data_IF_039329723523
#
_entry.id   IF_039329723523
#
_cell.length_a   1.000
_cell.length_b   1.000
_cell.length_c   1.000
_cell.angle_alpha   90.00
_cell.angle_beta   90.00
_cell.angle_gamma   90.00
#
_symmetry.space_group_name_H-M   'P 1'
#
loop_
_entity.id
_entity.type
_entity.pdbx_description
1 polymer ?
#
# COMPACT_ATOMS: atom_id res chain seq x y z
N UNK A 1 9.80 -13.93 -11.17
CA UNK A 1 8.42 -13.98 -10.39
C UNK A 1 8.49 -15.66 -9.70
N UNK A 2 8.15 -15.35 -8.44
CA UNK A 2 8.17 -16.40 -7.87
C UNK A 2 6.26 -16.61 -8.00
N UNK A 3 6.17 -18.07 -8.32
CA UNK A 3 4.62 -18.71 -8.65
C UNK A 3 4.10 -19.33 -7.22
N UNK A 4 3.87 -17.92 -6.52
CA UNK A 4 3.64 -18.35 -4.89
C UNK A 4 1.81 -18.46 -5.26
N UNK A 5 1.80 -19.84 -5.06
CA UNK A 5 -0.05 -20.64 -5.10
C UNK A 5 -0.35 -20.33 -3.41
N UNK A 6 -0.92 -19.06 -2.84
CA UNK A 6 -1.51 -18.97 -1.67
C UNK A 6 -2.49 -20.33 -1.15
N UNK A 7 -3.03 -20.22 -1.89
CA UNK A 7 -4.12 -21.72 -1.97
C UNK A 7 -3.34 -22.54 -1.35
N UNK A 8 -2.72 -23.16 -2.83
CA UNK A 8 -1.58 -24.36 -1.60
C UNK A 8 -1.01 -24.66 -0.79
N UNK A 9 -0.21 -22.95 -0.32
CA UNK A 9 0.18 -23.24 0.79
C UNK A 9 -0.81 -23.42 2.09
N UNK A 10 -1.92 -22.34 2.05
CA UNK A 10 -3.26 -23.00 3.04
C UNK A 10 -3.15 -24.11 2.61
N UNK A 11 -3.32 -25.30 2.15
CA UNK A 11 -3.62 -26.51 1.82
C UNK A 11 -2.22 -27.75 2.63
N UNK A 12 -1.60 -26.94 1.94
CA UNK A 12 0.22 -28.02 2.73
C UNK A 12 0.27 -27.44 4.28
N UNK A 13 -0.40 -26.80 4.89
CA UNK A 13 -0.08 -26.59 5.74
C UNK A 13 -1.37 -26.90 6.82
N UNK A 14 -2.69 -27.21 6.32
CA UNK A 14 -3.63 -27.87 7.30
C UNK A 14 -3.56 -29.22 7.09
N UNK A 15 -2.95 -29.56 5.93
CA UNK A 15 -2.78 -31.29 5.51
C UNK A 15 -2.08 -32.04 7.21
N UNK A 16 -1.01 -31.27 7.39
CA UNK A 16 0.04 -31.47 8.28
C UNK A 16 -0.74 -31.58 9.44
N UNK A 17 -2.19 -31.03 9.74
CA UNK A 17 -2.65 -30.84 11.13
C UNK A 17 -3.96 -31.44 11.57
N UNK A 18 -4.27 -32.30 11.56
CA UNK A 18 -5.22 -33.26 11.70
C UNK A 18 -6.97 -32.27 11.90
N UNK A 19 -6.79 -31.79 13.36
CA UNK A 19 -7.74 -30.65 13.60
C UNK A 19 -8.72 -29.63 12.77
N UNK A 20 -7.43 -29.18 11.56
CA UNK A 20 -7.71 -28.16 10.91
C UNK A 20 -8.32 -28.70 9.18
N UNK A 21 -7.80 -29.64 8.98
CA UNK A 21 -7.92 -30.31 7.55
C UNK A 21 -8.89 -30.45 7.25
N UNK A 22 -9.65 -30.95 7.65
CA UNK A 22 -11.39 -30.64 7.47
C UNK A 22 -11.98 -28.97 7.29
N UNK A 23 -11.64 -28.37 7.70
CA UNK A 23 -11.91 -26.85 7.33
C UNK A 23 -11.05 -26.52 6.34
N UNK A 24 -10.23 -26.81 5.70
CA UNK A 24 -9.13 -26.00 4.75
C UNK A 24 -10.15 -25.27 3.38
N UNK A 25 -10.85 -25.86 2.65
CA UNK A 25 -12.13 -24.59 1.97
C UNK A 25 -12.32 -23.42 2.82
N UNK A 26 -12.70 -23.82 3.89
CA UNK A 26 -13.47 -22.61 4.62
C UNK A 26 -12.32 -21.90 5.02
N UNK A 27 -10.87 -22.20 5.03
CA UNK A 27 -9.74 -21.66 5.05
C UNK A 27 -9.58 -20.55 4.29
N UNK A 28 -9.49 -21.41 3.13
CA UNK A 28 -9.13 -20.40 1.99
C UNK A 28 -10.15 -19.42 1.40
N UNK A 29 -11.25 -19.80 1.86
CA UNK A 29 -12.73 -18.61 1.68
C UNK A 29 -12.54 -17.69 2.56
N UNK A 30 -12.52 -18.22 3.82
CA UNK A 30 -12.03 -16.84 4.79
C UNK A 30 -10.48 -16.25 3.80
N UNK A 31 -9.69 -16.41 3.73
CA UNK A 31 -8.69 -15.44 3.40
C UNK A 31 -8.73 -15.09 1.95
N UNK A 32 -9.04 -15.50 1.11
CA UNK A 32 -10.05 -15.06 0.03
C UNK A 32 -10.74 -13.80 0.13
N UNK A 33 -11.59 -13.87 1.33
CA UNK A 33 -13.10 -12.49 1.23
C UNK A 33 -12.15 -11.74 2.35
N UNK A 34 -11.16 -12.20 3.16
CA UNK A 34 -10.14 -11.02 3.66
C UNK A 34 -9.30 -10.24 2.87
N UNK A 35 -9.11 -11.35 1.65
CA UNK A 35 -7.88 -10.48 0.74
C UNK A 35 -8.90 -9.59 -0.15
N UNK A 36 -9.96 -9.55 -0.37
CA UNK A 36 -10.52 -9.17 -0.95
C UNK A 36 -11.19 -7.52 -0.66
N UNK A 37 -11.35 -7.78 1.10
CA UNK A 37 -11.73 -6.82 1.43
C UNK A 37 -10.78 -6.07 1.96
N UNK A 38 -9.38 -6.42 1.72
CA UNK A 38 -8.01 -5.32 2.46
C UNK A 38 -8.02 -4.43 2.29
N UNK A 39 -8.04 -2.89 2.46
CA UNK A 39 -7.78 -1.87 1.84
C UNK A 39 -6.55 -1.19 1.36
N UNK A 40 -5.44 -1.99 1.63
CA UNK A 40 -4.26 -1.93 0.78
C UNK A 40 -3.49 -3.07 0.97
N UNK A 41 -3.73 -3.69 -0.20
CA UNK A 41 -2.87 -5.37 -0.45
C UNK A 41 -1.50 -5.17 -0.47
N UNK A 42 -1.29 -3.76 -1.10
CA UNK A 42 0.45 -3.49 -1.20
C UNK A 42 1.24 -3.40 0.31
N UNK A 43 0.52 -3.12 1.22
CA UNK A 43 0.82 -2.86 2.60
C UNK A 43 0.99 -3.75 3.49
N UNK A 44 0.13 -4.91 2.77
CA UNK A 44 -0.51 -6.27 3.62
C UNK A 44 0.61 -7.64 3.48
N UNK A 45 1.24 -8.09 4.11
CA UNK A 45 1.72 -9.76 4.15
C UNK A 45 0.79 -10.98 4.49
N UNK A 46 0.63 -11.89 3.51
CA UNK A 46 0.51 -12.82 3.87
C UNK A 46 1.11 -14.15 3.80
N UNK A 47 1.08 -15.28 4.65
CA UNK A 47 1.56 -16.57 4.59
C UNK A 47 1.60 -17.51 5.82
N UNK A 48 1.82 -18.39 5.68
CA UNK A 48 2.21 -19.60 7.31
C UNK A 48 3.16 -19.37 7.77
N UNK A 49 3.42 -19.97 8.71
CA UNK A 49 4.29 -20.73 10.14
C UNK A 49 4.15 -21.56 10.80
N UNK A 50 5.06 -22.37 11.21
CA UNK A 50 4.31 -23.88 12.32
C UNK A 50 2.82 -23.49 12.60
N UNK A 51 2.49 -22.25 13.45
CA UNK A 51 2.04 -22.41 14.49
C UNK A 51 0.75 -21.38 13.72
N UNK A 52 0.30 -20.40 12.58
CA UNK A 52 -0.23 -19.81 12.02
C UNK A 52 -0.35 -19.49 10.85
N UNK A 53 -1.43 -19.02 10.14
CA UNK A 53 -1.77 -18.85 8.83
C UNK A 53 -2.31 -16.93 9.07
N UNK A 54 -1.73 -16.07 8.67
CA UNK A 54 -1.66 -14.57 8.85
C UNK A 54 -1.51 -13.70 7.69
N UNK A 55 -2.96 -12.89 7.81
CA UNK A 55 -2.59 -11.28 6.97
C UNK A 55 -2.10 -9.95 8.00
N UNK A 56 -1.52 -9.57 7.35
CA UNK A 56 -1.14 -8.30 8.80
C UNK A 56 -0.13 -7.15 7.75
N UNK A 57 0.10 -6.20 8.60
CA UNK A 57 1.15 -4.70 8.57
C UNK A 57 1.75 -4.51 9.34
N UNK A 58 3.00 -4.20 9.60
CA UNK A 58 3.62 -3.19 10.34
C UNK A 58 3.91 -4.05 11.55
N UNK A 59 3.63 -5.17 11.47
CA UNK A 59 3.45 -6.37 13.25
C UNK A 59 1.81 -5.90 13.43
N UNK A 60 1.02 -5.12 12.76
CA UNK A 60 -0.45 -5.64 13.76
C UNK A 60 -1.18 -6.99 11.89
N UNK A 61 -1.64 -7.57 12.86
CA UNK A 61 -2.86 -8.59 12.83
C UNK A 61 -3.62 -8.04 11.37
N UNK A 62 -4.35 -8.31 10.63
CA UNK A 62 -5.86 -8.07 9.82
C UNK A 62 -6.81 -9.64 10.23
N UNK A 63 -5.81 -10.49 9.38
CA UNK A 63 -6.99 -11.98 10.20
C UNK A 63 -5.88 -12.39 10.46
N UNK A 64 -6.24 -13.63 11.32
CA UNK A 64 -5.27 -15.14 11.48
C UNK A 64 -5.64 -16.47 11.88
N UNK A 65 -5.63 -17.05 11.63
CA UNK A 65 -5.74 -18.81 11.94
C UNK A 65 -4.62 -18.77 12.93
N UNK A 66 -4.69 -18.74 14.48
CA UNK A 66 -3.78 -19.07 15.26
C UNK A 66 -3.19 -20.17 15.93
N UNK A 67 -2.53 -21.26 16.72
CA UNK A 67 -2.20 -22.06 17.44
C UNK A 67 -3.28 -22.56 18.25
N UNK A 68 -4.22 -21.54 19.24
CA UNK A 68 -5.11 -21.83 19.85
C UNK A 68 -6.26 -22.42 19.26
N UNK A 69 -6.52 -22.70 18.07
CA UNK A 69 -7.73 -22.82 16.88
C UNK A 69 -8.60 -21.50 17.00
N UNK A 70 -8.15 -20.46 16.92
CA UNK A 70 -8.93 -19.48 16.54
C UNK A 70 -8.80 -18.68 15.96
N UNK A 71 -9.56 -18.02 15.27
CA UNK A 71 -9.82 -17.14 13.93
C UNK A 71 -9.97 -15.68 14.18
N UNK A 72 -8.68 -14.89 13.91
CA UNK A 72 -8.93 -13.52 15.11
C UNK A 72 -9.25 -12.41 13.38
N UNK A 73 -9.96 -12.07 13.93
CA UNK A 73 -10.50 -10.64 12.27
C UNK A 73 -10.45 -9.46 12.93
N UNK A 74 -9.82 -8.58 12.68
CA UNK A 74 -10.04 -7.10 12.98
C UNK A 74 -11.01 -6.56 12.17
N UNK A 75 -12.23 -5.20 13.59
CA UNK A 75 -12.95 -4.32 12.57
C UNK A 75 -12.88 -3.21 13.31
N UNK A 76 -13.93 -2.18 12.58
CA UNK A 76 -14.27 -1.06 13.10
C UNK A 76 -15.69 -0.53 14.16
N UNK A 77 -15.86 -1.61 14.81
CA UNK A 77 -16.90 -1.33 15.17
C UNK A 77 -17.61 -3.02 16.00
N UNK A 78 -18.26 -3.12 16.87
CA UNK A 78 -18.49 -4.43 17.49
C UNK A 78 -19.81 -4.96 17.13
N UNK A 79 -19.63 -6.50 17.18
CA UNK A 79 -20.68 -7.04 16.56
C UNK A 79 -21.18 -8.24 17.93
N UNK A 80 -22.19 -8.60 17.95
CA UNK A 80 -22.85 -9.13 19.77
C UNK A 80 -23.98 -10.08 19.20
N UNK A 81 -24.23 -10.11 17.31
CA UNK A 81 -25.23 -11.37 16.71
C UNK A 81 -24.37 -12.46 16.16
N UNK A 82 -23.11 -12.39 16.18
CA UNK A 82 -22.59 -13.43 14.97
C UNK A 82 -22.43 -14.91 16.45
N UNK A 83 -23.10 -16.17 16.46
CA UNK A 83 -23.04 -17.38 17.17
C UNK A 83 -21.51 -17.83 17.62
N UNK A 84 -20.96 -18.12 18.27
CA UNK A 84 -19.30 -18.40 19.29
C UNK A 84 -18.38 -17.29 18.74
N UNK A 85 -18.70 -15.92 18.95
CA UNK A 85 -17.72 -15.50 18.62
C UNK A 85 -18.20 -14.09 19.87
N UNK A 86 -16.93 -13.68 20.43
CA UNK A 86 -16.65 -12.41 21.20
C UNK A 86 -15.92 -11.61 20.16
N UNK A 87 -16.18 -10.17 20.34
CA UNK A 87 -15.53 -9.45 19.94
C UNK A 87 -14.37 -8.09 21.06
N UNK A 88 -13.59 -8.07 20.94
CA UNK A 88 -12.86 -7.80 22.48
C UNK A 88 -12.39 -6.75 21.85
N UNK A 89 -12.68 -5.40 22.67
CA UNK A 89 -11.76 -4.06 22.77
C UNK A 89 -10.20 -3.99 22.57
N UNK A 90 -9.86 -3.51 21.63
CA UNK A 90 -8.26 -4.06 21.43
C UNK A 90 -7.70 -2.49 21.19
N UNK A 91 -6.79 -2.19 22.51
CA UNK A 91 -5.88 -0.94 21.89
C UNK A 91 -4.86 -0.99 20.74
N UNK A 92 -5.62 -1.24 19.31
CA UNK A 92 -4.63 -1.81 18.44
C UNK A 92 -3.73 -0.22 18.07
N UNK A 93 -3.92 0.93 18.69
CA UNK A 93 -2.48 1.91 19.54
C UNK A 93 -3.04 2.95 20.52
N UNK A 94 -1.66 3.49 21.45
CA UNK A 94 -2.63 3.89 22.36
C UNK A 94 -3.41 5.23 21.96
N UNK A 95 -2.85 6.23 21.17
CA UNK A 95 -3.89 7.37 20.32
C UNK A 95 -4.78 7.14 19.49
N UNK A 96 -5.47 6.22 19.17
CA UNK A 96 -6.57 6.55 18.09
C UNK A 96 -8.23 6.89 19.17
N UNK A 97 -8.50 7.87 18.33
CA UNK A 97 -9.59 8.66 18.92
C UNK A 97 -10.75 7.74 19.04
N UNK A 98 -11.17 6.57 17.80
CA UNK A 98 -11.43 6.00 17.99
C UNK A 98 -11.26 4.37 18.01
N UNK A 99 -11.96 3.13 19.04
CA UNK A 99 -10.80 1.79 19.49
C UNK A 99 -11.00 0.82 17.77
N UNK A 100 -10.57 0.18 17.85
CA UNK A 100 -10.93 -1.36 16.84
C UNK A 100 -10.71 -2.03 17.81
N UNK A 101 -11.33 -2.96 17.35
CA UNK A 101 -12.12 -4.29 17.69
C UNK A 101 -11.64 -5.58 17.33
N UNK A 102 -11.14 -6.97 18.19
CA UNK A 102 -10.74 -8.00 17.60
C UNK A 102 -12.34 -8.78 17.59
N UNK A 103 -12.24 -9.52 16.26
CA UNK A 103 -13.22 -10.57 16.39
C UNK A 103 -12.83 -11.77 17.11
N UNK A 104 -12.87 -12.62 17.58
CA UNK A 104 -12.75 -14.07 17.89
C UNK A 104 -13.46 -14.98 17.37
N UNK A 105 -13.32 -15.97 16.99
CA UNK A 105 -14.19 -17.39 16.30
C UNK A 105 -13.35 -18.31 16.71
N UNK A 106 -13.77 -19.57 17.97
CA UNK A 106 -13.68 -20.51 18.33
C UNK A 106 -13.98 -21.97 17.36
N UNK A 107 -15.46 -21.52 16.84
CA UNK A 107 -15.87 -22.47 16.35
C UNK A 107 -15.68 -22.65 14.67
N UNK A 108 -15.00 -23.48 14.04
CA UNK A 108 -15.05 -22.66 12.31
C UNK A 108 -15.85 -23.43 11.44
N UNK A 109 -16.95 -24.20 11.97
CA UNK A 109 -18.12 -24.66 12.01
C UNK A 109 -18.60 -23.14 11.37
N UNK A 110 -19.14 -22.50 12.34
CA UNK A 110 -19.51 -20.97 11.66
C UNK A 110 -18.32 -19.78 10.52
N UNK A 111 -17.67 -19.92 10.47
CA UNK A 111 -16.75 -19.39 9.53
C UNK A 111 -17.34 -19.30 8.06
N UNK A 112 -18.16 -19.89 7.45
CA UNK A 112 -19.21 -19.75 6.05
C UNK A 112 -20.13 -18.42 6.76
N UNK A 113 -20.82 -18.32 7.89
CA UNK A 113 -22.08 -17.66 8.06
C UNK A 113 -21.12 -16.76 8.42
N UNK A 114 -20.05 -16.53 8.78
CA UNK A 114 -19.29 -15.02 8.37
C UNK A 114 -18.69 -14.50 7.24
N UNK A 115 -18.44 -15.05 6.43
CA UNK A 115 -18.06 -14.66 5.15
C UNK A 115 -19.10 -14.56 4.57
N UNK A 116 -20.70 -14.93 4.64
CA UNK A 116 -21.68 -14.37 4.10
C UNK A 116 -21.91 -13.51 4.55
N UNK A 117 -21.03 -12.39 6.16
CA UNK A 117 -22.30 -11.21 6.69
C UNK A 117 -21.60 -9.96 5.57
N UNK A 118 -21.86 -9.36 4.84
CA UNK A 118 -21.26 -8.06 4.69
C UNK A 118 -20.61 -7.20 5.00
N UNK A 119 -21.46 -6.89 6.13
CA UNK A 119 -21.68 -5.86 7.42
C UNK A 119 -20.14 -5.76 8.01
N UNK A 120 -19.91 -6.76 8.47
CA UNK A 120 -18.52 -7.86 9.03
C UNK A 120 -17.60 -7.12 7.82
N UNK A 121 -17.60 -7.21 6.74
CA UNK A 121 -15.91 -7.29 5.61
C UNK A 121 -16.33 -5.74 5.52
N UNK A 122 -17.20 -4.96 5.32
CA UNK A 122 -16.99 -3.73 5.24
C UNK A 122 -16.41 -2.96 6.21
N UNK A 123 -16.94 -3.75 7.87
CA UNK A 123 -16.06 -3.09 9.06
C UNK A 123 -14.47 -3.66 8.96
N UNK A 124 -14.46 -4.88 8.47
CA UNK A 124 -12.88 -5.28 8.20
C UNK A 124 -11.98 -4.35 7.71
N UNK A 125 -12.77 -3.95 6.15
CA UNK A 125 -12.47 -2.93 5.57
C UNK A 125 -11.93 -1.76 5.89
N UNK A 126 -12.95 -0.96 6.51
CA UNK A 126 -12.65 0.28 7.21
C UNK A 126 -11.33 0.20 8.71
N UNK A 127 -11.80 -0.84 9.24
CA UNK A 127 -10.37 -0.93 10.02
C UNK A 127 -8.94 -1.15 9.36
N UNK A 128 -8.68 -2.15 8.44
CA UNK A 128 -7.89 -2.39 7.89
C UNK A 128 -6.85 -0.74 7.36
N UNK A 129 -8.03 -0.62 7.10
CA UNK A 129 -7.28 1.00 6.22
C UNK A 129 -7.01 2.12 7.29
N UNK A 130 -7.77 2.09 8.69
CA UNK A 130 -7.51 2.93 9.53
C UNK A 130 -6.13 2.58 10.15
N UNK A 131 -6.14 1.65 10.47
CA UNK A 131 -4.37 1.16 10.61
C UNK A 131 -3.38 2.45 10.39
N UNK A 132 -3.66 3.12 8.81
CA UNK A 132 -2.34 3.25 8.72
C UNK A 132 -2.45 5.11 8.86
N UNK A 133 -3.65 5.62 9.55
CA UNK A 133 -3.72 6.96 10.00
C UNK A 133 -2.59 7.23 11.23
N UNK A 134 -2.59 5.96 11.60
CA UNK A 134 -1.30 5.42 13.08
C UNK A 134 0.29 5.99 12.01
N UNK A 135 0.92 6.31 12.95
CA UNK A 135 2.09 7.11 12.49
C UNK A 135 3.31 6.04 12.94
N UNK A 136 2.86 5.20 13.62
CA UNK A 136 3.67 3.74 13.99
C UNK A 136 3.65 2.13 13.22
N UNK A 137 2.85 2.10 12.29
CA UNK A 137 2.46 1.09 10.82
C UNK A 137 3.37 1.43 9.94
N UNK A 138 4.40 2.46 10.18
CA UNK A 138 5.83 2.35 9.11
C UNK A 138 6.77 2.14 9.14
N UNK A 139 6.99 1.31 10.28
CA UNK A 139 8.00 0.60 10.74
C UNK A 139 8.13 -1.04 10.03
N UNK A 140 8.55 -1.21 9.08
CA UNK A 140 8.85 -2.96 8.45
C UNK A 140 9.65 -3.28 9.96
N UNK A 141 9.45 -4.48 10.25
CA UNK A 141 9.59 -5.73 10.80
C UNK A 141 10.00 -7.12 10.28
N UNK A 142 11.57 -7.04 10.28
CA UNK A 142 11.45 -8.22 9.58
C UNK A 142 11.32 -9.53 10.00
N UNK A 143 11.53 -9.60 11.06
CA UNK A 143 11.35 -10.92 11.86
C UNK A 143 9.64 -11.09 11.66
N UNK A 144 8.57 -10.26 11.50
CA UNK A 144 6.86 -11.02 11.17
C UNK A 144 6.88 -10.93 10.21
N UNK A 145 8.01 -10.42 8.83
CA UNK A 145 7.75 -10.73 7.77
C UNK A 145 8.41 -12.21 7.25
N UNK A 146 8.77 -12.30 7.69
CA UNK A 146 9.71 -14.12 7.39
C UNK A 146 8.76 -14.28 6.99
N UNK A 147 8.93 -15.42 5.69
CA UNK A 147 8.24 -16.20 4.98
C UNK A 147 6.27 -16.08 4.72
N UNK A 148 6.05 -14.59 4.33
CA UNK A 148 5.26 -13.90 4.21
C UNK A 148 5.44 -12.94 3.05
N UNK A 149 4.92 -12.84 1.80
CA UNK A 149 4.78 -12.73 0.80
C UNK A 149 3.83 -11.48 0.92
N UNK A 150 3.80 -10.32 -0.30
CA UNK A 150 3.18 -9.17 -0.02
C UNK A 150 1.76 -9.71 -0.73
N UNK A 151 0.92 -9.66 -0.25
CA UNK A 151 -0.98 -9.54 -0.62
C UNK A 151 -0.73 -8.88 -2.64
N UNK A 152 -0.01 -7.72 -2.63
CA UNK A 152 -0.60 -7.62 -3.77
C UNK A 152 0.43 -8.43 -4.74
N UNK A 153 1.73 -9.18 -4.32
CA UNK A 153 2.35 -9.84 -5.42
C UNK A 153 1.71 -11.12 -5.75
N UNK A 154 0.57 -11.50 -5.29
CA UNK A 154 -0.12 -12.67 -5.75
C UNK A 154 -1.43 -13.08 -5.68
N UNK A 155 -2.44 -11.99 -4.89
CA UNK A 155 -3.89 -11.37 -5.12
C UNK A 155 -4.20 -10.82 -5.61
N UNK A 156 -3.29 -9.76 -6.47
CA UNK A 156 -3.64 -8.51 -7.50
C UNK A 156 -4.26 -9.22 -9.11
N UNK A 157 -3.62 -10.44 -9.30
CA UNK A 157 -3.89 -10.87 -10.30
C UNK A 157 -5.76 -10.47 -10.82
N UNK A 158 -7.00 -10.67 -10.02
CA UNK A 158 -7.96 -10.45 -9.77
C UNK A 158 -8.66 -9.18 -9.76
N UNK A 159 -7.86 -8.11 -9.03
CA UNK A 159 -7.99 -6.67 -9.10
C UNK A 159 -7.69 -6.24 -10.64
N UNK A 160 -7.32 -6.79 -11.83
CA UNK A 160 -7.02 -6.37 -13.30
C UNK A 160 -8.65 -6.09 -13.66
N UNK A 161 -9.71 -6.15 -12.84
CA UNK A 161 -10.46 -5.81 -13.84
C UNK A 161 -11.68 -4.82 -12.85
N UNK A 162 -11.08 -3.82 -11.89
CA UNK A 162 -11.19 -2.73 -11.45
C UNK A 162 -10.91 -1.75 -12.36
N UNK A 163 -11.21 -1.12 -13.02
CA UNK A 163 -10.40 0.33 -13.80
C UNK A 163 -9.79 1.59 -12.91
N UNK A 164 -8.99 1.16 -12.29
CA UNK A 164 -7.89 1.70 -11.68
C UNK A 164 -7.30 2.98 -12.79
N UNK A 165 -8.43 4.15 -12.10
CA UNK A 165 -7.87 5.47 -13.10
C UNK A 165 -6.13 5.60 -12.52
N UNK A 166 -4.45 5.74 -13.49
CA UNK A 166 -3.84 5.65 -12.97
C UNK A 166 -3.26 7.32 -12.68
N UNK A 167 -2.90 7.52 -11.77
CA UNK A 167 -1.93 8.78 -11.53
C UNK A 167 -1.83 9.79 -12.67
N UNK A 168 -1.68 9.58 -13.11
CA UNK A 168 -1.40 10.39 -14.79
C UNK A 168 -2.69 10.46 -15.52
N UNK A 169 -3.93 9.62 -15.55
CA UNK A 169 -5.97 10.16 -15.72
C UNK A 169 -5.75 11.02 -15.09
N UNK A 170 -5.74 10.86 -13.33
CA UNK A 170 -6.43 11.83 -12.27
C UNK A 170 -5.34 13.11 -12.91
N UNK A 171 -4.30 13.45 -12.84
CA UNK A 171 -3.55 14.36 -12.77
C UNK A 171 -4.01 15.44 -14.58
N UNK A 172 -4.16 14.26 -15.50
CA UNK A 172 -4.75 14.90 -16.81
C UNK A 172 -6.56 15.24 -16.58
N UNK A 173 -6.68 14.77 -15.48
CA UNK A 173 -8.97 15.33 -15.61
C UNK A 173 -8.72 16.65 -14.42
N UNK A 174 -7.88 17.07 -14.18
CA UNK A 174 -7.62 18.10 -13.37
C UNK A 174 -6.86 19.38 -13.95
N UNK A 175 -6.07 18.93 -14.70
CA UNK A 175 -6.12 19.90 -15.99
C UNK A 175 -6.43 20.50 -16.29
N UNK A 176 -7.57 19.45 -16.92
CA UNK A 176 -8.91 19.77 -18.05
C UNK A 176 -10.11 20.64 -16.79
N UNK A 177 -9.66 20.26 -15.77
CA UNK A 177 -10.79 21.08 -14.64
C UNK A 177 -10.25 22.44 -14.40
N UNK A 178 -9.05 22.28 -13.72
CA UNK A 178 -8.23 23.64 -13.96
C UNK A 178 -7.86 24.55 -15.09
N UNK A 179 -8.23 23.92 -16.39
CA UNK A 179 -8.55 25.01 -17.52
C UNK A 179 -10.18 25.71 -18.09
N UNK A 180 -10.81 24.74 -17.43
CA UNK A 180 -12.25 25.01 -17.59
C UNK A 180 -12.58 26.20 -16.26
N UNK A 181 -11.70 26.01 -14.92
CA UNK A 181 -12.05 26.87 -13.89
C UNK A 181 -11.54 28.24 -14.34
N UNK A 182 -10.13 28.23 -15.25
CA UNK A 182 -9.48 29.37 -15.51
C UNK A 182 -10.15 30.35 -16.85
N UNK A 183 -11.21 29.53 -17.59
CA UNK A 183 -12.15 30.30 -18.16
C UNK A 183 -13.28 31.51 -17.23
N UNK A 184 -12.95 30.90 -15.94
CA UNK A 184 -14.50 31.85 -14.97
C UNK A 184 -13.48 33.07 -14.41
N UNK A 185 -14.58 34.17 -14.33
CA UNK A 185 -13.96 35.57 -13.47
C UNK A 185 -13.23 35.01 -12.13
N UNK A 186 -12.64 36.17 -11.86
CA UNK A 186 -11.53 35.78 -10.23
C UNK A 186 -12.88 35.57 -9.43
N UNK A 187 -14.23 36.68 -9.50
CA UNK A 187 -15.08 36.81 -8.95
C UNK A 187 -16.08 35.53 -8.95
N UNK A 188 -16.36 34.83 -9.78
CA UNK A 188 -17.12 33.59 -10.17
C UNK A 188 -16.26 32.52 -9.26
N UNK A 189 -15.15 32.41 -9.24
CA UNK A 189 -14.19 31.73 -8.79
C UNK A 189 -14.81 31.43 -7.21
N UNK A 190 -14.30 32.46 -6.55
CA UNK A 190 -14.27 32.76 -5.24
C UNK A 190 -15.67 32.33 -4.61
N UNK A 191 -16.77 32.89 -5.27
CA UNK A 191 -18.41 32.04 -4.89
C UNK A 191 -18.46 31.24 -4.91
N UNK A 192 -17.33 30.13 -5.69
CA UNK A 192 -17.87 28.94 -5.92
C UNK A 192 -16.65 27.85 -4.74
N UNK A 193 -15.43 28.76 -4.53
CA UNK A 193 -15.02 28.13 -3.55
C UNK A 193 -15.13 28.89 -2.27
N UNK A 194 -15.86 29.48 -1.78
CA UNK A 194 -17.32 29.88 -0.43
C UNK A 194 -17.54 28.64 -0.28
N UNK A 195 -18.31 28.30 -1.13
CA UNK A 195 -19.29 27.23 -0.91
C UNK A 195 -18.78 25.60 -0.94
N UNK A 196 -17.63 25.32 -1.41
CA UNK A 196 -17.06 24.12 -1.50
C UNK A 196 -16.52 23.67 -0.46
N UNK A 197 -16.22 22.60 -0.06
CA UNK A 197 -15.03 21.56 1.24
C UNK A 197 -14.51 22.03 1.17
N UNK A 198 -13.43 23.08 1.74
CA UNK A 198 -11.90 22.90 1.78
C UNK A 198 -11.30 21.78 2.45
N UNK A 199 -11.44 20.73 2.64
CA UNK A 199 -11.20 19.45 2.61
C UNK A 199 -10.96 18.77 1.79
N UNK A 200 -10.16 18.11 0.63
CA UNK A 200 -9.84 17.94 -0.72
C UNK A 200 -10.49 16.15 -0.15
N UNK A 201 -10.77 15.56 -0.89
CA UNK A 201 -10.90 13.82 -1.12
C UNK A 201 -9.57 13.17 -1.33
N UNK A 202 -9.61 12.47 -0.48
CA UNK A 202 -8.23 11.25 -1.02
C UNK A 202 -8.24 10.43 -2.36
N UNK A 203 -7.70 9.79 -3.15
CA UNK A 203 -7.65 8.63 -4.00
C UNK A 203 -6.73 8.09 -3.75
N UNK A 204 -6.56 6.58 -3.62
CA UNK A 204 -5.75 5.88 -3.83
C UNK A 204 -5.55 5.63 -5.41
N UNK A 205 -4.33 5.44 -6.24
CA UNK A 205 -3.85 5.05 -6.65
C UNK A 205 -3.07 4.12 -7.04
N UNK A 206 -2.86 2.54 -8.36
CA UNK A 206 -1.42 1.90 -8.10
C UNK A 206 -0.24 2.42 -8.80
N UNK A 207 0.57 2.75 -8.46
CA UNK A 207 1.43 3.09 -9.25
C UNK A 207 2.91 2.06 -9.14
N UNK A 208 3.53 2.10 -10.71
CA UNK A 208 4.51 1.36 -10.42
C UNK A 208 6.14 2.01 -10.68
N UNK A 209 7.07 1.26 -9.39
CA UNK A 209 8.10 1.97 -9.37
C UNK A 209 9.21 1.12 -9.50
N UNK A 210 10.13 1.53 -10.27
CA UNK A 210 11.76 1.37 -10.40
C UNK A 210 12.32 1.29 -9.09
N UNK A 211 13.11 0.09 -8.92
CA UNK A 211 13.86 -0.16 -7.64
C UNK A 211 15.42 -0.22 -7.64
N UNK A 212 15.79 1.26 -8.03
CA UNK A 212 16.86 2.05 -8.65
C UNK A 212 18.03 1.38 -7.62
N UNK A 213 19.30 1.31 -8.45
CA UNK A 213 20.78 0.97 -7.46
C UNK A 213 21.10 1.90 -6.99
N UNK A 214 20.92 2.12 -5.21
CA UNK A 214 21.60 2.99 -4.88
C UNK A 214 23.32 3.20 -5.05
N UNK A 215 23.58 2.22 -5.50
CA UNK A 215 25.43 2.56 -5.43
C UNK A 215 25.54 3.66 -6.83
N UNK A 216 24.44 3.50 -8.67
CA UNK A 216 24.19 4.13 -9.21
C UNK A 216 24.18 5.69 -8.62
N UNK A 217 23.44 5.58 -8.02
CA UNK A 217 22.81 7.10 -7.30
C UNK A 217 23.87 7.68 -6.77
N UNK A 218 24.74 6.94 -5.62
CA UNK A 218 25.83 7.49 -4.58
C UNK A 218 26.56 8.35 -5.69
N UNK A 219 27.33 6.96 -6.91
CA UNK A 219 28.11 7.41 -7.77
C UNK A 219 27.96 8.43 -8.70
N UNK A 220 26.98 8.41 -9.30
CA UNK A 220 26.67 10.41 -10.03
C UNK A 220 26.14 10.99 -8.75
N UNK A 221 26.08 11.43 -8.21
CA UNK A 221 26.07 12.72 -6.96
C UNK A 221 27.29 12.71 -6.71
N UNK A 222 28.19 12.06 -6.05
CA UNK A 222 29.59 12.12 -6.05
C UNK A 222 30.22 12.90 -6.96
N UNK A 223 30.12 12.41 -8.36
CA UNK A 223 30.68 12.52 -9.37
C UNK A 223 30.41 14.41 -9.89
N UNK A 224 28.87 14.20 -9.71
CA UNK A 224 27.98 15.88 -9.83
C UNK A 224 28.85 16.57 -8.68
N UNK A 225 29.33 16.58 -7.35
CA UNK A 225 30.23 17.69 -6.69
C UNK A 225 29.24 18.76 -6.69
N UNK A 226 27.69 18.09 -6.18
CA UNK A 226 26.42 19.54 -6.11
C UNK A 226 26.43 20.56 -7.24
N UNK A 227 26.73 19.99 -8.43
CA UNK A 227 26.83 21.08 -9.89
C UNK A 227 25.66 20.25 -10.53
N UNK A 228 24.52 20.71 -11.59
CA UNK A 228 24.03 20.30 -12.15
C UNK A 228 24.75 19.43 -13.39
N UNK A 229 24.58 18.85 -13.52
CA UNK A 229 24.89 18.37 -15.26
C UNK A 229 24.89 19.02 -16.61
N UNK A 230 23.48 19.44 -16.14
CA UNK A 230 22.76 20.25 -17.51
C UNK A 230 23.19 21.91 -17.82
N UNK A 231 22.66 22.38 -16.55
CA UNK A 231 22.72 23.74 -16.31
C UNK A 231 24.11 24.12 -15.77
N UNK A 232 25.20 23.42 -15.20
CA UNK A 232 26.36 23.68 -14.95
C UNK A 232 26.39 24.51 -13.52
N UNK A 233 25.18 24.86 -13.11
CA UNK A 233 24.85 25.46 -11.93
C UNK A 233 24.88 24.86 -10.22
N UNK A 234 25.30 25.21 -9.59
CA UNK A 234 25.13 24.21 -7.75
C UNK A 234 23.77 24.23 -7.90
N UNK A 235 23.73 23.35 -7.07
CA UNK A 235 22.47 22.88 -6.23
C UNK A 235 21.87 24.26 -5.55
N UNK A 236 19.97 23.81 -5.73
CA UNK A 236 19.76 24.67 -5.41
C UNK A 236 19.49 25.44 -3.55
N UNK A 237 19.95 24.19 -3.05
CA UNK A 237 20.41 24.30 -1.44
C UNK A 237 20.76 22.97 -0.97
N UNK A 238 21.59 23.11 0.40
CA UNK A 238 21.87 22.23 1.15
C UNK A 238 20.97 21.10 1.84
N UNK A 239 20.63 19.72 2.04
CA UNK A 239 19.62 19.09 2.65
C UNK A 239 19.87 18.66 4.12
N UNK A 240 19.20 19.72 4.90
CA UNK A 240 19.02 19.35 6.62
C UNK A 240 19.36 18.35 7.03
N UNK A 241 19.13 16.97 6.27
CA UNK A 241 19.47 16.02 6.62
C UNK A 241 20.63 15.34 6.78
N UNK A 242 21.81 15.91 5.92
CA UNK A 242 22.93 15.01 5.70
C UNK A 242 24.12 16.21 5.21
N UNK A 243 23.59 17.38 5.58
CA UNK A 243 24.08 18.39 4.57
C UNK A 243 24.63 18.36 3.06
N UNK A 244 24.10 17.55 2.68
CA UNK A 244 24.46 16.86 1.36
C UNK A 244 23.79 18.22 0.26
N UNK A 245 24.02 18.54 -1.11
CA UNK A 245 24.14 19.25 -2.09
C UNK A 245 22.50 18.76 -2.70
N UNK A 246 21.34 19.17 -3.35
CA UNK A 246 20.34 18.94 -3.27
C UNK A 246 20.31 18.94 -4.89
N UNK A 247 20.59 17.62 -5.61
CA UNK A 247 20.46 16.90 -6.93
C UNK A 247 19.55 15.72 -7.11
N UNK A 248 19.10 15.65 -8.50
CA UNK A 248 18.01 14.38 -8.86
C UNK A 248 18.87 13.82 -9.71
N UNK A 249 18.82 12.29 -9.70
CA UNK A 249 19.31 11.39 -10.43
C UNK A 249 18.08 11.27 -11.81
N UNK A 250 18.87 11.34 -12.46
CA UNK A 250 17.98 11.34 -13.88
C UNK A 250 18.51 10.01 -15.11
N UNK A 251 17.66 9.17 -15.62
CA UNK A 251 18.14 8.26 -16.92
C UNK A 251 17.89 8.89 -17.82
N UNK A 252 18.93 9.23 -18.37
CA UNK A 252 19.04 9.68 -20.15
C UNK A 252 18.07 8.78 -21.06
N UNK A 253 18.45 7.85 -21.09
CA UNK A 253 17.63 6.41 -21.56
C UNK A 253 16.56 5.86 -20.66
N UNK A 254 15.30 6.61 -20.45
CA UNK A 254 14.08 5.91 -19.22
C UNK A 254 13.71 4.48 -19.01
N UNK A 255 14.03 4.47 -17.50
CA UNK A 255 13.93 2.99 -17.02
C UNK A 255 12.58 2.26 -17.85
N UNK A 256 11.45 3.04 -17.67
CA UNK A 256 10.16 2.54 -18.61
C UNK A 256 10.43 2.27 -20.05
N UNK A 257 11.31 3.17 -20.50
CA UNK A 257 11.53 2.47 -22.07
C UNK A 257 12.93 1.64 -22.56
N UNK A 258 13.33 0.51 -21.15
CA UNK A 258 13.69 -0.17 -21.23
C UNK A 258 15.50 0.77 -21.84
N UNK A 259 16.12 2.14 -20.54
CA UNK A 259 16.93 2.08 -20.03
C UNK A 259 18.12 1.24 -19.34
N UNK A 260 18.90 0.97 -19.31
CA UNK A 260 19.83 0.46 -18.44
C UNK A 260 20.45 1.18 -16.63
N UNK A 261 19.85 0.72 -15.49
CA UNK A 261 20.43 1.74 -14.57
C UNK A 261 22.17 1.61 -13.93
N UNK A 262 22.67 2.09 -15.11
CA UNK A 262 24.01 2.33 -14.76
C UNK A 262 24.64 3.83 -14.76
N UNK A 263 25.56 3.88 -14.34
CA UNK A 263 26.23 5.67 -13.97
C UNK A 263 26.16 6.31 -15.80
N UNK A 264 26.47 5.13 -16.55
CA UNK A 264 27.05 5.59 -18.02
C UNK A 264 25.10 7.14 -18.35
N UNK A 265 23.70 5.71 -18.37
CA UNK A 265 22.87 6.08 -18.42
C UNK A 265 22.48 6.88 -17.20
N UNK A 266 23.22 7.27 -16.45
CA UNK A 266 22.78 8.13 -15.19
C UNK A 266 22.95 9.79 -15.40
N UNK A 267 22.41 10.87 -14.86
CA UNK A 267 22.62 12.37 -14.94
C UNK A 267 22.38 12.79 -13.63
N UNK A 268 22.91 13.56 -12.60
CA UNK A 268 22.94 14.11 -11.70
C UNK A 268 21.98 15.80 -12.56
N UNK A 269 20.72 16.36 -12.04
CA UNK A 269 19.90 17.29 -12.54
C UNK A 269 19.48 17.77 -11.21
N UNK A 270 19.54 19.94 -11.36
CA UNK A 270 18.72 20.40 -10.56
C UNK A 270 16.88 20.09 -10.64
N UNK A 271 16.21 20.08 -9.73
CA UNK A 271 14.87 20.20 -9.95
C UNK A 271 14.05 20.66 -11.05
N UNK A 272 14.63 21.46 -11.38
CA UNK A 272 14.45 22.39 -13.05
C UNK A 272 14.85 21.64 -13.88
N UNK A 273 15.82 21.66 -13.82
CA UNK A 273 16.05 20.46 -15.32
C UNK A 273 16.10 19.39 -15.45
N UNK A 274 15.36 18.65 -14.24
CA UNK A 274 14.76 17.73 -14.34
C UNK A 274 13.51 17.51 -14.45
N UNK A 275 12.95 18.65 -14.38
CA UNK A 275 11.19 18.61 -14.43
C UNK A 275 11.52 18.97 -16.18
N UNK A 276 12.39 19.94 -16.47
CA UNK A 276 12.25 20.10 -17.76
C UNK A 276 12.87 19.08 -18.98
N UNK A 277 13.34 17.78 -18.47
CA UNK A 277 13.46 16.75 -19.03
C UNK A 277 12.31 16.32 -19.72
N UNK A 278 11.50 16.05 -18.55
CA UNK A 278 10.17 15.53 -18.11
C UNK A 278 9.04 15.92 -19.52
N UNK A 279 9.10 17.55 -19.07
CA UNK A 279 8.18 18.06 -19.70
C UNK A 279 8.69 19.44 -20.76
N UNK A 280 9.46 19.38 -20.57
CA UNK A 280 10.20 20.49 -21.86
C UNK A 280 9.78 20.48 -23.02
N UNK A 281 10.18 21.75 -24.33
CA UNK A 281 9.83 21.46 -25.36
C UNK A 281 10.71 20.85 -25.85
N UNK A 282 12.23 21.05 -25.21
CA UNK A 282 13.47 20.25 -25.80
C UNK A 282 14.15 19.45 -24.51
N UNK A 283 13.22 17.62 -25.06
CA UNK A 283 14.20 16.46 -24.73
C UNK A 283 15.89 16.88 -25.00
N UNK A 284 16.30 15.66 -24.56
CA UNK A 284 17.95 15.57 -24.64
C UNK A 284 18.16 15.44 -26.11
#
# INVERSE_FOLDING_TARGET
>A
MIDFNWKYEIQQWTDKKRKIKPFQTDLVDFFETAFKNTTFPDRALFGTNDYSISLLTGGIFFAAYTREGVIWLLLDRQFKDIPNSDSKIVKSTKNFLEPLFWLEIENLNNLKALIDRQDIWDSFKTATGRIYDSKMVTSYRGHIAKNKISLADFYSNELQNIPSKTAYEIEKKLEEKVKQARKLSRKKRQEILSKSNPKPTKTTVKQTIFNRNQYVIAEVLDRAKGICERCNKSAPFIRDLDNSPYLEVHHKKPLAEGGDDTVENAIALCPNCHRHAHYGKTSY
#
